data_IF_067666469168
#
_entry.id   IF_067666469168
#
_cell.length_a   1.000
_cell.length_b   1.000
_cell.length_c   1.000
_cell.angle_alpha   90.00
_cell.angle_beta   90.00
_cell.angle_gamma   90.00
#
_symmetry.space_group_name_H-M   'P 1'
#
loop_
_entity.id
_entity.type
_entity.pdbx_description
1 polymer ?
#
# COMPACT_ATOMS: atom_id res chain seq x y z
N UNK A 1 6.18 15.47 -3.92
CA UNK A 1 5.93 14.78 -2.24
C UNK A 1 4.58 14.28 -2.14
N UNK A 2 4.26 13.02 -1.98
CA UNK A 2 3.38 12.74 -1.53
C UNK A 2 3.59 10.98 -2.00
N UNK A 3 4.15 10.73 -1.23
CA UNK A 3 4.15 8.60 -1.47
C UNK A 3 3.28 8.06 -1.25
N UNK A 4 2.03 8.68 -1.10
CA UNK A 4 0.60 7.93 -0.28
C UNK A 4 -0.15 6.76 -1.27
N UNK A 5 0.43 6.26 -2.71
CA UNK A 5 0.19 5.15 -3.30
C UNK A 5 1.27 4.23 -2.92
N UNK A 6 2.20 5.09 -2.66
CA UNK A 6 3.37 3.97 -2.46
C UNK A 6 2.94 3.24 -1.00
N UNK A 7 2.62 3.62 -0.12
CA UNK A 7 2.14 3.25 0.96
C UNK A 7 0.87 2.44 0.84
N UNK A 8 0.24 2.62 0.68
CA UNK A 8 -1.12 1.72 0.14
C UNK A 8 -0.54 0.18 -0.67
N UNK A 9 0.62 0.25 -1.06
CA UNK A 9 1.17 -0.21 -2.15
C UNK A 9 1.47 -1.50 -1.49
N UNK A 10 2.42 -0.69 -0.42
CA UNK A 10 3.39 -1.66 0.29
C UNK A 10 3.47 -2.00 1.22
N UNK A 11 2.41 -1.32 2.37
CA UNK A 11 1.90 -1.94 3.25
C UNK A 11 1.19 -3.13 3.83
N UNK A 12 0.43 -3.76 2.87
CA UNK A 12 0.36 -5.60 2.96
C UNK A 12 1.06 -6.22 3.17
N UNK A 13 2.22 -5.76 2.32
CA UNK A 13 3.77 -6.45 2.45
C UNK A 13 4.43 -6.41 3.71
N UNK A 14 4.77 -5.17 4.52
CA UNK A 14 5.31 -4.63 5.72
C UNK A 14 4.60 -5.83 6.87
N UNK A 15 2.95 -6.31 6.63
CA UNK A 15 2.18 -6.92 7.45
C UNK A 15 2.59 -8.69 7.16
N UNK A 16 2.65 -9.31 6.01
CA UNK A 16 3.10 -10.21 5.43
C UNK A 16 4.52 -10.53 6.14
N UNK A 17 5.28 -9.46 6.05
CA UNK A 17 6.62 -10.09 6.69
C UNK A 17 6.79 -10.10 7.77
N UNK A 18 6.12 -8.95 8.47
CA UNK A 18 5.64 -9.06 9.91
C UNK A 18 5.24 -9.82 10.92
N UNK A 19 4.26 -10.61 9.72
CA UNK A 19 3.50 -12.67 10.50
C UNK A 19 4.35 -13.32 10.19
N UNK A 20 5.61 -13.30 8.98
CA UNK A 20 6.14 -14.21 8.42
C UNK A 20 7.45 -14.59 9.93
N UNK A 21 7.51 -13.63 10.39
CA UNK A 21 8.39 -13.86 12.18
C UNK A 21 7.47 -14.44 13.00
N UNK A 22 6.55 -14.44 12.94
CA UNK A 22 5.35 -15.58 14.35
C UNK A 22 5.16 -16.65 14.04
N UNK A 23 5.84 -17.49 14.82
CA UNK A 23 5.26 -18.83 14.95
C UNK A 23 3.87 -19.24 14.60
N UNK A 24 3.63 -20.51 14.00
CA UNK A 24 2.08 -20.49 13.24
C UNK A 24 1.34 -21.24 14.16
N UNK A 25 1.82 -21.42 15.60
CA UNK A 25 0.64 -21.92 16.75
C UNK A 25 0.28 -20.22 17.01
N UNK A 26 0.74 -19.20 17.01
CA UNK A 26 -0.20 -18.09 17.24
C UNK A 26 -0.69 -17.47 16.40
N UNK A 27 -2.22 -18.20 16.19
CA UNK A 27 -2.89 -17.71 15.34
C UNK A 27 -3.38 -16.02 15.42
N UNK A 28 -3.83 -16.29 17.05
CA UNK A 28 -4.61 -15.00 17.42
C UNK A 28 -4.01 -13.99 16.78
N UNK A 29 -2.52 -13.85 17.37
CA UNK A 29 -1.62 -12.37 16.84
C UNK A 29 -1.57 -12.12 15.70
N UNK A 30 -1.75 -13.61 14.31
CA UNK A 30 -1.37 -13.22 13.08
C UNK A 30 -2.86 -12.58 13.02
N UNK A 31 -3.54 -13.12 13.44
CA UNK A 31 -5.03 -12.48 12.80
C UNK A 31 -4.93 -10.50 13.33
N UNK A 32 -5.01 -10.84 14.43
CA UNK A 32 -4.66 -9.28 14.88
C UNK A 32 -3.96 -8.42 14.44
N UNK A 33 -2.62 -8.67 13.66
CA UNK A 33 -1.92 -7.93 12.84
C UNK A 33 -2.23 -7.80 11.69
N UNK A 34 -2.98 -9.24 10.63
CA UNK A 34 -4.14 -9.45 9.54
C UNK A 34 -4.36 -8.08 9.74
N UNK A 35 -5.54 -7.53 10.66
CA UNK A 35 -6.65 -7.11 10.81
C UNK A 35 -6.40 -5.26 10.99
N UNK A 36 -4.94 -5.23 11.66
CA UNK A 36 -4.62 -4.26 11.63
C UNK A 36 -4.42 -3.31 10.68
N UNK A 37 -3.28 -3.99 9.92
CA UNK A 37 -2.80 -3.89 8.19
C UNK A 37 -3.56 -3.76 7.66
N UNK A 38 -4.63 -4.38 7.42
CA UNK A 38 -5.64 -4.17 6.47
C UNK A 38 -6.62 -2.63 6.75
N UNK A 39 -6.99 -3.13 7.92
CA UNK A 39 -7.42 -1.88 8.78
C UNK A 39 -6.77 -0.65 7.88
N UNK A 40 -5.42 -0.52 8.48
CA UNK A 40 -4.68 1.07 8.07
C UNK A 40 -4.87 1.34 6.59
N UNK A 41 -4.86 0.02 6.00
CA UNK A 41 -4.53 -0.50 4.39
C UNK A 41 -5.90 0.81 3.84
N UNK A 42 -7.37 0.35 4.41
CA UNK A 42 -8.90 0.87 4.34
C UNK A 42 -8.67 2.22 4.64
N UNK A 43 -8.26 2.60 6.04
CA UNK A 43 -8.08 4.18 6.09
C UNK A 43 -7.40 4.91 5.11
N UNK A 44 -6.33 4.46 4.68
CA UNK A 44 -5.50 5.08 3.74
C UNK A 44 -6.81 5.33 2.16
N UNK A 45 -6.76 4.05 2.23
CA UNK A 45 -7.54 4.22 0.55
C UNK A 45 -8.77 4.97 0.79
N UNK A 46 -9.63 5.01 2.01
CA UNK A 46 -10.29 6.39 2.01
C UNK A 46 -9.94 7.74 2.12
N UNK A 47 -9.00 7.97 2.76
CA UNK A 47 -8.02 9.29 2.71
C UNK A 47 -7.90 9.87 0.95
N UNK A 48 -6.77 8.67 0.52
CA UNK A 48 -6.62 8.88 -0.77
C UNK A 48 -7.95 9.46 -1.62
N UNK A 49 -8.89 9.00 -1.68
CA UNK A 49 -10.50 8.65 -2.01
C UNK A 49 -11.25 9.80 -1.95
N UNK A 50 -10.93 10.99 -0.44
CA UNK A 50 -11.44 12.05 0.11
C UNK A 50 -10.48 13.42 -0.58
N UNK A 51 -8.98 12.57 -1.13
CA UNK A 51 -8.40 14.13 -1.47
C UNK A 51 -8.65 14.10 -3.43
N UNK A 52 -9.29 12.85 -3.69
CA UNK A 52 -9.45 12.36 -5.65
C UNK A 52 -10.17 13.57 -6.04
N UNK A 53 -10.44 14.29 -7.21
CA UNK A 53 -10.72 15.69 -7.76
C UNK A 53 -11.14 14.57 -9.07
N UNK A 54 -12.68 14.07 -8.36
CA UNK A 54 -13.55 14.00 -9.71
C UNK A 54 -13.43 14.68 -11.08
N UNK A 55 -13.15 16.05 -11.07
CA UNK A 55 -13.06 17.30 -12.37
C UNK A 55 -12.13 17.12 -13.28
N UNK A 56 -10.98 16.65 -12.87
CA UNK A 56 -9.42 16.42 -13.66
C UNK A 56 -9.45 14.70 -14.18
N UNK A 57 -9.93 14.56 -15.31
CA UNK A 57 -9.55 13.35 -16.39
C UNK A 57 -8.40 12.84 -16.27
N UNK A 58 -7.11 12.84 -15.44
CA UNK A 58 -6.03 12.70 -15.85
C UNK A 58 -5.82 11.90 -14.52
N UNK A 59 -4.43 11.27 -14.31
CA UNK A 59 -4.38 10.26 -13.25
C UNK A 59 -3.93 10.94 -12.13
N UNK A 60 -4.36 11.06 -11.12
CA UNK A 60 -3.51 11.83 -9.58
C UNK A 60 -2.84 11.30 -8.78
N UNK A 61 -2.98 10.21 -8.55
CA UNK A 61 -1.95 9.23 -7.99
C UNK A 61 -1.42 8.19 -8.97
N UNK A 62 -0.16 8.59 -9.56
CA UNK A 62 0.41 7.89 -10.21
C UNK A 62 2.12 7.85 -9.74
N UNK A 63 2.56 6.48 -9.54
CA UNK A 63 3.96 6.46 -9.47
C UNK A 63 4.55 5.70 -10.29
N UNK A 64 5.86 6.02 -10.71
CA UNK A 64 6.77 5.15 -12.00
C UNK A 64 7.85 5.08 -11.27
N UNK A 65 8.63 3.91 -11.74
CA UNK A 65 9.91 3.52 -11.59
C UNK A 65 10.67 3.18 -12.48
N UNK A 66 11.12 4.30 -13.30
CA UNK A 66 12.20 3.42 -14.67
C UNK A 66 12.49 2.14 -14.04
N UNK A 67 12.12 0.92 -15.18
CA UNK A 67 12.77 -0.33 -15.56
C UNK A 67 13.96 -0.37 -15.70
N UNK A 68 14.04 -0.38 -16.75
CA UNK A 68 15.16 -0.62 -17.63
C UNK A 68 15.73 1.01 -18.26
N UNK A 69 16.30 2.03 -17.63
CA UNK A 69 16.52 3.34 -18.26
C UNK A 69 17.30 3.92 -19.91
N UNK A 70 17.91 2.20 -20.04
CA UNK A 70 19.03 2.55 -21.04
C UNK A 70 17.79 2.55 -22.22
N UNK A 71 16.78 2.24 -21.94
CA UNK A 71 15.79 2.07 -23.28
C UNK A 71 14.40 2.76 -23.15
N UNK A 72 14.40 4.08 -22.17
CA UNK A 72 13.46 4.50 -21.74
C UNK A 72 12.40 3.78 -21.24
N UNK A 73 12.17 2.68 -20.56
CA UNK A 73 11.27 2.14 -20.17
C UNK A 73 10.65 1.77 -18.82
N UNK A 74 9.63 3.03 -18.44
CA UNK A 74 8.67 2.80 -17.60
C UNK A 74 7.76 2.44 -17.21
#
# INVERSE_FOLDING_TARGET
MNHLLSWIIWLPVLGMVAIAFIPRDKTELIKQISAATTGIQLALAIYLWRIFDASTGSFQFMETAEWIPSFNIT
#
